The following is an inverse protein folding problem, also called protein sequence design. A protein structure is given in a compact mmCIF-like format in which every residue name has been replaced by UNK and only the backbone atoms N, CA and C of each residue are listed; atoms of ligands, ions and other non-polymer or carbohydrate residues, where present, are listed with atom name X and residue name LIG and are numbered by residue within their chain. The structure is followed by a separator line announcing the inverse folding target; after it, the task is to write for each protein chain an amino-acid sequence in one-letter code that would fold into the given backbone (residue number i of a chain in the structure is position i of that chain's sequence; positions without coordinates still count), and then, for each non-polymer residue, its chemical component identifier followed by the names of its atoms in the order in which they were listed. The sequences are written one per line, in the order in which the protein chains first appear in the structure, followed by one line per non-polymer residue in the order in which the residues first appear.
data_IF_522068377982
#
_entry.id   IF_522068377982
#
_cell.length_a   1.000
_cell.length_b   1.000
_cell.length_c   1.000
_cell.angle_alpha   90.00
_cell.angle_beta   90.00
_cell.angle_gamma   90.00
#
_symmetry.space_group_name_H-M   'P 1'
#
loop_
_entity.id
_entity.type
_entity.pdbx_description
1 polymer ?
#
# COMPACT_ATOMS: atom_id res chain seq x y z
N UNK A 1 53.17 26.36 0.71
CA UNK A 1 51.74 27.53 0.30
C UNK A 1 50.75 27.08 1.14
N UNK A 2 50.39 28.01 2.26
CA UNK A 2 49.14 27.49 2.61
C UNK A 2 48.00 27.97 2.46
N UNK A 3 46.92 27.36 1.77
CA UNK A 3 45.79 27.68 1.21
C UNK A 3 44.86 27.99 2.49
N UNK A 4 44.83 29.65 2.57
CA UNK A 4 43.87 29.99 3.57
C UNK A 4 42.41 29.57 2.90
N UNK A 5 41.42 29.69 3.79
CA UNK A 5 40.05 29.67 3.27
C UNK A 5 39.42 30.99 2.61
N UNK A 6 40.02 31.82 3.10
CA UNK A 6 39.47 33.17 2.38
C UNK A 6 40.06 33.47 0.90
N UNK A 7 40.98 32.55 0.70
CA UNK A 7 42.00 32.86 -0.69
C UNK A 7 41.17 31.58 -1.92
N UNK A 8 40.35 31.01 -1.01
CA UNK A 8 39.33 29.73 -2.03
C UNK A 8 38.20 30.47 -2.17
N UNK A 9 37.73 31.45 -1.25
CA UNK A 9 36.45 32.00 -1.95
C UNK A 9 36.70 33.52 -2.41
N UNK A 10 38.05 33.86 -2.73
CA UNK A 10 38.21 34.86 -3.89
C UNK A 10 38.39 34.42 -4.97
N UNK A 11 39.31 32.96 -4.79
CA UNK A 11 39.48 32.63 -6.65
C UNK A 11 38.18 32.10 -7.26
N UNK A 12 36.73 31.34 -6.94
CA UNK A 12 35.68 31.11 -7.26
C UNK A 12 34.62 32.06 -7.57
N UNK A 13 35.10 33.40 -7.20
CA UNK A 13 34.24 34.94 -7.84
C UNK A 13 35.21 35.14 -9.08
N UNK A 14 36.22 35.05 -9.81
CA UNK A 14 36.86 35.10 -10.88
C UNK A 14 36.29 34.48 -11.82
N UNK A 15 35.99 33.26 -11.84
CA UNK A 15 35.88 32.33 -13.00
C UNK A 15 34.22 32.36 -13.25
N UNK A 16 33.53 33.44 -12.12
CA UNK A 16 32.30 33.21 -12.30
C UNK A 16 31.81 34.31 -14.01
N UNK A 17 32.56 35.39 -14.56
CA UNK A 17 32.74 36.57 -15.31
C UNK A 17 32.96 35.60 -16.85
N UNK A 18 33.52 34.09 -17.05
CA UNK A 18 33.78 34.32 -18.42
C UNK A 18 33.02 33.71 -19.40
N UNK A 19 32.02 33.12 -19.13
CA UNK A 19 30.74 32.28 -19.25
C UNK A 19 29.40 33.12 -19.99
N UNK A 20 29.22 34.46 -19.80
CA UNK A 20 28.13 34.96 -20.61
C UNK A 20 28.82 35.27 -22.24
N UNK A 21 28.76 34.67 -22.41
CA UNK A 21 28.65 34.81 -24.59
C UNK A 21 27.00 34.62 -24.60
N UNK A 22 27.01 35.51 -25.36
CA UNK A 22 25.69 36.31 -26.15
C UNK A 22 25.35 34.94 -27.23
N UNK A 23 24.91 34.15 -27.11
CA UNK A 23 24.42 33.08 -27.61
C UNK A 23 23.37 32.34 -27.21
N UNK A 24 22.42 32.97 -26.74
CA UNK A 24 21.23 32.17 -25.97
C UNK A 24 20.31 32.15 -27.01
N UNK A 25 20.66 30.24 -27.46
CA UNK A 25 19.79 29.80 -28.02
C UNK A 25 18.62 29.68 -27.06
N UNK A 26 17.63 30.15 -27.10
CA UNK A 26 16.31 30.02 -27.13
C UNK A 26 16.03 28.43 -26.64
N UNK A 27 16.01 28.12 -26.08
CA UNK A 27 15.49 26.49 -25.37
C UNK A 27 14.21 26.81 -26.06
N UNK A 28 13.64 25.98 -26.90
CA UNK A 28 12.42 25.26 -27.00
C UNK A 28 11.50 25.13 -25.74
N UNK A 29 10.79 25.73 -25.11
CA UNK A 29 9.65 25.32 -24.59
C UNK A 29 9.52 23.66 -24.88
N UNK A 30 9.40 22.83 -23.86
CA UNK A 30 9.04 20.90 -24.45
C UNK A 30 8.14 21.38 -24.70
N UNK A 31 7.12 20.31 -25.81
CA UNK A 31 6.33 20.19 -26.18
C UNK A 31 5.11 19.99 -25.19
N UNK A 32 4.05 20.37 -25.31
CA UNK A 32 2.88 20.56 -24.12
C UNK A 32 2.87 18.93 -23.87
N UNK A 33 2.63 18.26 -22.72
CA UNK A 33 2.67 16.73 -23.00
C UNK A 33 1.97 16.57 -23.47
N UNK A 34 1.73 15.20 -24.56
CA UNK A 34 1.14 14.87 -25.76
C UNK A 34 -0.31 14.37 -24.43
N UNK A 35 -1.62 14.38 -24.60
CA UNK A 35 -3.11 14.38 -24.31
C UNK A 35 -2.59 12.98 -24.35
N UNK A 36 -2.39 11.43 -22.66
CA UNK A 36 -2.39 10.42 -22.61
C UNK A 36 -3.84 9.87 -23.14
N UNK A 37 -3.64 8.94 -23.96
CA UNK A 37 -4.97 8.14 -24.20
C UNK A 37 -5.25 7.23 -22.42
N UNK A 38 -6.39 7.72 -22.43
CA UNK A 38 -7.09 6.70 -21.45
C UNK A 38 -8.10 5.80 -21.75
N UNK A 39 -8.08 5.11 -20.82
CA UNK A 39 -9.66 3.59 -20.82
C UNK A 39 -10.22 3.48 -20.06
N UNK A 40 -11.49 3.54 -20.19
CA UNK A 40 -12.82 3.54 -19.61
C UNK A 40 -12.50 2.06 -19.03
N UNK A 41 -12.52 1.79 -17.51
CA UNK A 41 -12.26 0.64 -16.61
C UNK A 41 -13.43 0.66 -15.54
N UNK A 42 -14.08 -0.72 -15.34
CA UNK A 42 -14.91 -0.80 -14.63
C UNK A 42 -15.45 -1.72 -13.37
N UNK A 43 -15.26 -1.74 -12.54
CA UNK A 43 -15.28 -2.53 -11.31
C UNK A 43 -16.05 -2.29 -10.45
N UNK A 44 -16.13 -3.07 -9.47
CA UNK A 44 -17.39 -2.98 -7.44
C UNK A 44 -16.32 -2.56 -6.44
N UNK A 45 -16.30 -1.50 -6.03
CA UNK A 45 -15.71 -1.31 -5.35
C UNK A 45 -16.59 -0.48 -4.08
N UNK A 46 -16.11 -1.55 -2.60
CA UNK A 46 -17.10 -2.03 -1.72
C UNK A 46 -18.32 -1.93 -1.62
N UNK A 47 -19.05 -2.82 -2.69
CA UNK A 47 -20.50 -2.90 -3.05
C UNK A 47 -21.04 -1.99 -4.10
N UNK A 48 -20.30 -1.07 -4.85
CA UNK A 48 -20.19 -0.08 -5.54
C UNK A 48 -19.97 -0.14 -6.67
N UNK A 49 -20.50 -0.07 -7.74
CA UNK A 49 -19.67 0.03 -9.08
C UNK A 49 -19.57 1.37 -9.63
N UNK A 50 -18.28 1.20 -10.01
CA UNK A 50 -17.41 2.31 -10.18
C UNK A 50 -16.81 2.09 -12.49
N UNK A 51 -17.04 3.49 -12.61
CA UNK A 51 -16.68 3.26 -13.69
C UNK A 51 -15.70 4.61 -13.99
N UNK A 52 -14.68 4.42 -14.61
CA UNK A 52 -13.11 5.17 -14.73
C UNK A 52 -12.42 5.90 -16.03
N UNK A 53 -11.93 6.53 -16.33
CA UNK A 53 -11.27 6.97 -17.73
C UNK A 53 -9.72 6.99 -17.03
N UNK A 54 -9.24 6.21 -17.06
CA UNK A 54 -7.71 6.17 -16.60
C UNK A 54 -6.84 5.96 -17.69
N UNK A 55 -5.51 6.15 -17.38
CA UNK A 55 -4.04 6.22 -17.91
C UNK A 55 -3.99 5.26 -17.61
N UNK A 56 -3.77 3.96 -18.44
CA UNK A 56 -3.53 2.46 -18.27
C UNK A 56 -2.45 1.85 -17.50
N UNK A 57 -1.70 3.26 -17.30
CA UNK A 57 -0.13 2.81 -16.19
C UNK A 57 -0.45 3.45 -14.66
N UNK A 58 -1.92 3.30 -14.49
CA UNK A 58 -2.71 3.83 -13.28
C UNK A 58 -2.58 2.77 -12.21
N UNK A 59 -2.13 3.13 -11.18
CA UNK A 59 -2.28 1.46 -10.32
C UNK A 59 -3.04 1.15 -9.67
N UNK A 60 -4.22 0.29 -9.00
CA UNK A 60 -5.19 0.36 -8.32
C UNK A 60 -5.43 1.28 -7.30
N UNK A 61 -3.87 1.19 -6.68
CA UNK A 61 -3.46 2.34 -5.23
C UNK A 61 -3.94 3.70 -5.60
N UNK A 62 -3.48 3.63 -6.81
CA UNK A 62 -3.98 5.67 -7.25
C UNK A 62 -5.25 5.68 -7.98
N UNK A 63 -5.95 4.47 -8.48
CA UNK A 63 -7.48 4.56 -8.77
C UNK A 63 -8.09 5.03 -7.62
N UNK A 64 -7.84 3.88 -6.56
CA UNK A 64 -8.75 4.17 -5.51
C UNK A 64 -8.83 5.58 -4.52
N UNK A 65 -7.37 5.51 -4.26
CA UNK A 65 -6.69 6.71 -4.01
C UNK A 65 -7.28 8.01 -4.81
N UNK A 66 -6.80 8.76 -5.62
CA UNK A 66 -6.85 9.84 -6.67
C UNK A 66 -7.76 9.83 -7.08
N UNK A 67 -8.71 8.76 -8.13
CA UNK A 67 -9.65 9.45 -8.54
C UNK A 67 -11.01 8.90 -7.74
N UNK A 68 -11.34 7.72 -6.33
CA UNK A 68 -12.45 7.29 -5.59
C UNK A 68 -12.15 7.93 -4.62
N UNK A 69 -10.87 8.64 -4.15
CA UNK A 69 -10.79 9.49 -2.96
C UNK A 69 -11.12 8.55 -1.99
N UNK A 70 -10.59 7.13 -2.07
CA UNK A 70 -10.87 6.40 -0.65
C UNK A 70 -9.26 5.92 -0.10
N UNK A 71 -9.29 6.93 0.94
CA UNK A 71 -7.19 7.22 1.42
C UNK A 71 -7.47 6.01 2.90
N UNK A 72 -8.01 5.66 2.53
CA UNK A 72 -7.85 4.47 3.90
C UNK A 72 -6.99 3.70 3.36
N UNK A 73 -6.78 3.03 2.10
CA UNK A 73 -5.63 2.32 1.83
C UNK A 73 -4.78 3.16 1.54
N UNK A 74 -3.26 2.83 1.53
CA UNK A 74 -2.45 3.89 2.26
C UNK A 74 -0.91 3.29 1.20
N UNK A 75 -0.42 4.86 0.68
CA UNK A 75 0.78 4.59 0.02
C UNK A 75 1.70 4.57 0.78
N UNK A 76 2.61 3.67 1.16
CA UNK A 76 4.01 3.72 2.08
C UNK A 76 4.81 3.51 1.29
N UNK A 77 5.13 2.52 0.58
CA UNK A 77 6.72 2.13 -0.59
C UNK A 77 6.41 2.65 -1.68
N UNK A 78 5.24 2.32 -2.30
CA UNK A 78 4.99 2.50 -3.84
C UNK A 78 5.58 1.38 -5.19
N UNK A 79 6.07 0.07 -4.08
CA UNK A 79 6.90 -0.81 -4.44
C UNK A 79 6.92 -2.03 -4.34
N UNK A 80 5.54 -2.51 -3.79
CA UNK A 80 5.03 -3.83 -2.67
C UNK A 80 5.58 -4.48 -1.78
N UNK A 81 6.62 -3.51 -1.12
CA UNK A 81 7.58 -4.13 0.26
C UNK A 81 6.76 -3.99 1.11
N UNK A 82 5.27 -3.31 1.76
CA UNK A 82 5.39 -2.48 3.05
C UNK A 82 3.79 -3.31 3.11
N UNK A 83 3.37 -3.53 2.12
CA UNK A 83 1.70 -4.19 2.61
C UNK A 83 0.77 -3.23 3.47
N UNK A 84 0.93 -1.66 3.27
CA UNK A 84 0.15 -0.69 3.81
C UNK A 84 -1.07 -0.41 2.44
N UNK A 85 -0.60 -0.87 1.15
CA UNK A 85 -1.78 -0.96 0.31
C UNK A 85 -2.63 -2.09 -0.11
N UNK A 86 -2.88 -2.83 1.12
CA UNK A 86 -3.42 -4.17 1.18
C UNK A 86 -4.29 -3.95 0.65
N UNK A 87 -5.25 -4.41 0.03
CA UNK A 87 -6.89 -4.74 -0.49
C UNK A 87 -6.90 -5.86 -0.59
N UNK A 88 -8.58 -6.50 -0.31
CA UNK A 88 -8.96 -7.89 -1.47
C UNK A 88 -9.21 -7.35 -2.94
N UNK A 89 -9.37 -8.41 -3.69
CA UNK A 89 -9.79 -8.31 -4.95
C UNK A 89 -10.50 -9.76 -5.05
N UNK A 90 -11.67 -10.09 -5.27
CA UNK A 90 -12.34 -11.38 -5.40
C UNK A 90 -12.22 -12.30 -4.04
N UNK A 91 -11.69 -11.25 -2.87
CA UNK A 91 -11.87 -11.83 -1.62
C UNK A 91 -9.97 -12.63 -1.41
N UNK A 92 -8.87 -12.15 -2.51
CA UNK A 92 -7.76 -12.57 -2.27
C UNK A 92 -7.30 -10.85 -2.14
N UNK A 93 -6.29 -11.32 -0.96
CA UNK A 93 -5.38 -9.98 -0.95
C UNK A 93 -4.20 -9.80 -1.92
N UNK A 94 -4.40 -8.26 -2.39
CA UNK A 94 -3.15 -7.78 -2.99
C UNK A 94 -2.52 -6.39 -2.36
N UNK A 95 -1.23 -6.66 -3.07
CA UNK A 95 -0.60 -5.36 -2.56
C UNK A 95 -0.98 -4.28 -4.10
N UNK A 96 -1.94 -3.49 -3.82
CA UNK A 96 -2.49 -2.46 -5.17
C UNK A 96 -1.60 -1.45 -5.71
N UNK A 97 -0.18 -1.11 -5.10
CA UNK A 97 0.53 -0.39 -5.77
C UNK A 97 1.06 -1.26 -7.05
N UNK A 98 1.12 -2.90 -6.84
CA UNK A 98 1.71 -3.32 -7.36
C UNK A 98 0.92 -3.50 -9.05
N UNK A 99 -0.24 -3.41 -9.13
CA UNK A 99 -1.40 -4.00 -9.77
C UNK A 99 -1.78 -2.56 -10.31
N UNK A 100 -1.62 -2.65 -12.08
CA UNK A 100 -2.60 -1.78 -12.82
C UNK A 100 -3.94 -1.89 -12.86
N UNK A 101 -4.54 -0.76 -12.52
CA UNK A 101 -6.26 -0.51 -12.75
C UNK A 101 -7.18 -0.93 -13.63
N UNK A 102 -6.30 -1.25 -14.75
CA UNK A 102 -6.96 -1.79 -16.14
C UNK A 102 -7.04 -3.41 -15.97
N UNK A 103 -5.94 -4.26 -15.29
CA UNK A 103 -5.96 -5.43 -15.08
C UNK A 103 -7.46 -5.61 -14.17
N UNK A 104 -8.06 -5.24 -13.25
CA UNK A 104 -9.35 -5.40 -12.91
C UNK A 104 -10.78 -5.35 -13.17
N UNK A 105 -10.99 -4.93 -14.88
CA UNK A 105 -12.14 -4.62 -14.92
C UNK A 105 -13.27 -5.51 -15.14
N UNK A 106 -14.26 -5.37 -14.55
CA UNK A 106 -14.92 -6.15 -13.75
C UNK A 106 -15.08 -7.35 -12.25
N UNK A 107 -13.49 -7.03 -11.34
CA UNK A 107 -13.42 -7.24 -10.42
C UNK A 107 -14.37 -6.57 -9.21
N UNK A 108 -14.42 -7.47 -8.35
CA UNK A 108 -14.69 -6.67 -6.46
C UNK A 108 -14.00 -6.54 -5.93
N UNK A 109 -13.56 -5.32 -5.66
CA UNK A 109 -12.88 -4.96 -4.29
C UNK A 109 -13.00 -4.52 -3.78
N UNK A 110 -12.18 -4.43 -2.12
CA UNK A 110 -12.96 -4.97 -0.74
C UNK A 110 -11.56 -3.76 -0.30
N UNK A 111 -12.07 -2.40 0.19
CA UNK A 111 -10.83 -1.78 1.05
C UNK A 111 -11.17 -1.64 2.47
N UNK A 112 -10.19 -0.78 3.25
CA UNK A 112 -10.75 -0.52 4.57
C UNK A 112 -12.14 -0.17 5.06
N UNK A 113 -12.88 0.88 3.73
CA UNK A 113 -13.97 1.26 3.87
C UNK A 113 -15.25 0.38 3.97
N UNK A 114 -14.57 -0.44 3.30
CA UNK A 114 -15.58 -1.44 2.93
C UNK A 114 -16.11 -2.46 4.14
N UNK A 115 -15.02 -2.75 5.11
CA UNK A 115 -15.28 -3.71 5.79
C UNK A 115 -16.70 -3.64 7.16
N UNK A 116 -16.42 -2.52 7.74
CA UNK A 116 -17.34 -2.01 8.38
C UNK A 116 -17.51 -0.34 8.52
N UNK A 117 -18.26 0.18 8.93
CA UNK A 117 -19.37 1.55 9.44
C UNK A 117 -18.80 1.40 10.96
N UNK A 118 -18.69 3.03 11.49
CA UNK A 118 -18.46 3.69 12.53
C UNK A 118 -19.19 3.01 13.77
N UNK A 119 -20.80 2.76 12.62
CA UNK A 119 -21.53 2.38 14.20
C UNK A 119 -21.46 0.87 14.21
N UNK A 120 -21.18 0.01 13.03
CA UNK A 120 -20.94 -1.21 12.89
C UNK A 120 -19.45 -1.25 12.39
N UNK A 121 -18.89 -1.62 13.17
CA UNK A 121 -17.14 -2.54 13.31
C UNK A 121 -17.26 -3.78 12.55
N UNK A 122 -16.35 -4.03 11.64
CA UNK A 122 -16.02 -5.35 11.12
C UNK A 122 -15.20 -5.96 12.62
N UNK A 123 -15.72 -7.59 13.63
CA UNK A 123 -14.62 -8.00 14.38
C UNK A 123 -13.33 -8.02 14.40
N UNK A 124 -12.67 -7.11 13.20
CA UNK A 124 -10.95 -7.74 12.80
C UNK A 124 -10.62 -5.72 13.48
N UNK A 125 -11.76 -5.09 12.79
CA UNK A 125 -11.70 -3.47 13.73
C UNK A 125 -11.43 -3.41 14.94
N UNK A 126 -12.31 -4.09 15.40
CA UNK A 126 -12.79 -4.05 16.94
C UNK A 126 -11.54 -4.47 18.02
N UNK A 127 -11.59 -5.99 16.94
CA UNK A 127 -10.09 -6.31 17.90
C UNK A 127 -9.03 -5.53 17.64
N UNK A 128 -8.35 -4.77 16.68
CA UNK A 128 -7.58 -3.78 16.82
C UNK A 128 -7.32 -2.48 17.23
N UNK A 129 -8.81 -2.41 17.83
CA UNK A 129 -9.18 -1.15 18.88
C UNK A 129 -8.85 -1.65 20.07
N UNK A 130 -9.26 -3.23 20.84
CA UNK A 130 -9.34 -3.48 22.02
C UNK A 130 -7.77 -4.06 22.49
N UNK A 131 -6.87 -4.35 21.41
CA UNK A 131 -4.99 -5.03 21.84
C UNK A 131 -4.81 -3.92 21.39
N UNK A 132 -4.57 -2.59 20.93
CA UNK A 132 -4.02 -1.58 20.43
C UNK A 132 -3.00 -2.00 19.60
N UNK A 133 -3.49 -2.80 18.64
CA UNK A 133 -3.17 -3.25 17.45
C UNK A 133 -2.09 -2.07 16.16
N UNK A 134 -2.35 -1.27 16.63
CA UNK A 134 -1.60 0.05 15.70
C UNK A 134 -1.08 1.36 17.08
N UNK A 135 -0.34 2.57 16.74
CA UNK A 135 0.10 3.42 17.22
C UNK A 135 -0.10 4.52 15.63
N UNK A 136 0.63 4.83 15.03
CA UNK A 136 0.29 5.93 14.19
C UNK A 136 -0.88 5.90 13.13
N UNK A 137 -1.06 4.64 13.22
CA UNK A 137 -2.47 4.24 12.38
C UNK A 137 -2.33 4.03 11.00
N UNK A 138 -0.90 4.88 10.10
CA UNK A 138 -0.59 4.42 8.86
C UNK A 138 -0.96 3.20 8.11
N UNK A 139 -0.56 2.08 8.38
CA UNK A 139 -0.25 0.63 8.10
C UNK A 139 -1.39 0.08 8.68
N UNK A 140 -2.49 0.47 9.32
CA UNK A 140 -3.40 -0.06 9.85
C UNK A 140 -4.65 -0.70 9.38
N UNK A 141 -4.71 0.04 8.06
CA UNK A 141 -5.94 -0.08 6.93
C UNK A 141 -5.40 -1.30 6.06
N UNK A 142 -3.83 -1.58 5.87
CA UNK A 142 -3.72 -2.69 5.19
C UNK A 142 -3.36 -4.02 6.29
N UNK A 143 -2.75 -3.61 7.21
CA UNK A 143 -2.70 -5.28 8.44
C UNK A 143 -4.28 -5.78 8.73
N UNK A 144 -5.36 -4.72 8.93
CA UNK A 144 -6.90 -5.30 8.95
C UNK A 144 -7.23 -5.63 7.53
N UNK A 145 -7.27 -5.40 6.34
CA UNK A 145 -7.70 -6.22 5.20
C UNK A 145 -6.43 -7.17 4.98
N UNK A 146 -4.93 -7.62 5.55
CA UNK A 146 -4.22 -8.37 5.22
C UNK A 146 -4.99 -9.76 6.52
N UNK A 147 -4.91 -9.22 7.57
CA UNK A 147 -5.56 -9.98 8.67
C UNK A 147 -7.08 -10.96 8.34
N UNK A 148 -8.28 -10.44 7.95
CA UNK A 148 -9.10 -10.47 7.06
C UNK A 148 -9.13 -11.35 5.81
N UNK A 149 -8.20 -11.48 5.03
CA UNK A 149 -7.83 -12.37 4.08
C UNK A 149 -7.13 -13.82 4.90
N UNK A 150 -5.92 -13.47 5.75
CA UNK A 150 -5.07 -14.33 6.16
C UNK A 150 -6.02 -15.43 7.13
N UNK A 151 -7.33 -14.86 7.65
CA UNK A 151 -8.28 -16.08 8.14
C UNK A 151 -8.80 -16.66 7.20
N UNK A 152 -9.02 -16.24 6.08
CA UNK A 152 -9.93 -16.69 5.19
C UNK A 152 -9.20 -17.78 4.56
N UNK A 153 -7.96 -17.28 4.11
CA UNK A 153 -6.81 -18.10 3.56
C UNK A 153 -6.94 -19.31 4.25
N UNK A 154 -6.45 -19.54 5.88
CA UNK A 154 -6.81 -20.47 6.59
C UNK A 154 -7.63 -21.68 6.47
N UNK A 155 -8.79 -20.74 6.55
CA UNK A 155 -10.41 -21.39 6.42
C UNK A 155 -10.33 -22.14 5.19
N UNK A 156 -9.42 -22.03 4.02
CA UNK A 156 -9.64 -22.06 3.10
C UNK A 156 -8.80 -23.71 3.07
N UNK A 157 -8.22 -23.86 3.67
CA UNK A 157 -6.65 -24.36 3.43
C UNK A 157 -5.78 -24.20 2.60
N UNK A 158 -5.76 -22.48 2.43
CA UNK A 158 -4.11 -22.22 1.76
C UNK A 158 -3.01 -22.55 2.56
N UNK A 159 -2.10 -23.12 1.46
CA UNK A 159 -0.75 -23.71 2.78
C UNK A 159 -0.06 -22.18 3.05
N UNK A 160 1.10 -22.74 3.81
CA UNK A 160 1.93 -21.28 3.90
C UNK A 160 3.73 -22.24 4.60
N UNK A 161 4.37 -21.33 4.57
CA UNK A 161 5.69 -21.56 5.19
C UNK A 161 5.88 -22.18 6.52
N UNK A 162 4.56 -21.65 7.24
CA UNK A 162 5.06 -22.19 8.62
C UNK A 162 4.50 -23.52 8.71
N UNK A 163 4.01 -24.20 7.71
CA UNK A 163 3.62 -25.52 7.71
C UNK A 163 4.42 -26.75 7.21
N UNK A 164 4.84 -27.28 8.24
CA UNK A 164 5.73 -28.95 8.25
C UNK A 164 5.67 -29.90 7.00
N UNK A 165 4.36 -29.98 6.75
CA UNK A 165 3.71 -30.93 5.83
C UNK A 165 2.15 -29.74 5.20
N UNK A 166 3.10 -29.69 3.90
CA UNK A 166 1.70 -28.95 3.04
C UNK A 166 0.51 -29.42 2.66
N UNK A 167 0.16 -31.01 2.92
CA UNK A 167 -0.26 -31.63 2.37
C UNK A 167 -1.78 -31.68 4.03
N UNK A 168 -1.49 -31.12 4.90
CA UNK A 168 -1.94 -30.63 6.19
C UNK A 168 -2.93 -29.26 5.97
N UNK A 169 -4.05 -29.24 7.11
CA UNK A 169 -4.82 -28.04 6.78
C UNK A 169 -3.91 -27.34 7.89
N UNK A 170 -3.94 -25.92 7.30
CA UNK A 170 -3.42 -25.11 8.52
C UNK A 170 -4.48 -24.82 9.97
N UNK A 171 -4.09 -24.42 10.61
CA UNK A 171 -4.45 -24.35 11.86
C UNK A 171 -3.94 -22.96 12.24
N UNK A 172 -4.88 -21.83 12.84
CA UNK A 172 -4.71 -19.90 13.10
C UNK A 172 -3.75 -20.02 14.79
N UNK A 173 -2.59 -20.60 14.31
CA UNK A 173 -1.43 -20.35 15.45
C UNK A 173 -0.68 -19.03 15.51
N UNK A 174 -0.52 -18.82 16.54
CA UNK A 174 0.33 -17.02 16.37
C UNK A 174 1.49 -17.36 15.63
N UNK A 175 2.27 -18.90 15.15
CA UNK A 175 2.87 -19.07 14.05
C UNK A 175 3.14 -18.32 12.54
N UNK A 176 1.46 -19.29 12.66
CA UNK A 176 0.78 -19.18 11.23
C UNK A 176 0.47 -17.83 10.85
N UNK A 177 -0.24 -16.99 11.75
CA UNK A 177 -0.79 -15.83 11.63
C UNK A 177 0.37 -15.14 11.43
N UNK A 178 1.42 -14.98 12.01
CA UNK A 178 3.04 -14.30 11.68
C UNK A 178 3.49 -14.46 10.67
N UNK A 179 3.44 -15.95 10.21
CA UNK A 179 4.50 -15.97 8.84
C UNK A 179 3.49 -15.35 7.53
N UNK A 180 1.90 -15.61 7.53
CA UNK A 180 1.09 -14.61 6.84
C UNK A 180 1.56 -13.58 6.66
N UNK A 181 1.22 -12.92 8.03
CA UNK A 181 1.13 -11.42 7.97
C UNK A 181 2.71 -10.59 7.63
N UNK A 182 3.60 -11.81 7.47
CA UNK A 182 5.04 -11.08 7.44
C UNK A 182 5.44 -9.94 6.54
N UNK A 183 4.69 -9.91 5.10
CA UNK A 183 4.44 -8.96 4.55
C UNK A 183 3.79 -7.42 4.45
N UNK A 184 3.37 -7.22 5.80
CA UNK A 184 2.80 -6.33 6.17
C UNK A 184 3.29 -5.14 7.46
N UNK A 185 4.54 -4.58 7.07
CA UNK A 185 5.54 -3.62 8.29
C UNK A 185 4.74 -2.90 8.83
N UNK A 186 4.54 -2.74 10.15
CA UNK A 186 4.41 -1.42 10.87
C UNK A 186 5.78 -0.84 11.44
N UNK A 187 5.89 0.66 11.20
CA UNK A 187 7.13 1.17 11.63
C UNK A 187 7.17 0.91 13.21
N UNK A 188 5.90 1.36 13.96
CA UNK A 188 5.75 1.74 15.46
C UNK A 188 6.13 0.06 16.14
N UNK A 189 5.76 -1.00 15.57
CA UNK A 189 6.25 -2.21 16.14
C UNK A 189 5.18 -2.82 16.39
N UNK A 190 3.93 -2.95 16.35
CA UNK A 190 2.62 -3.21 16.84
C UNK A 190 2.64 -4.73 16.38
N UNK A 191 3.17 -5.15 16.19
CA UNK A 191 3.28 -6.73 15.54
C UNK A 191 2.57 -7.44 16.92
N UNK A 192 3.16 -7.60 18.15
CA UNK A 192 2.71 -8.32 18.85
C UNK A 192 1.16 -8.63 19.13
N UNK A 193 0.38 -7.04 19.57
CA UNK A 193 -1.16 -6.59 19.32
C UNK A 193 -1.53 -6.88 18.05
N UNK A 194 -1.19 -6.78 17.16
CA UNK A 194 -1.52 -7.37 15.51
C UNK A 194 -1.87 -8.41 15.93
N UNK A 195 -0.91 -9.14 16.18
CA UNK A 195 -1.33 -11.09 16.62
C UNK A 195 -1.75 -11.56 17.37
N UNK A 196 -2.27 -10.70 18.77
CA UNK A 196 -3.41 -10.60 19.48
C UNK A 196 -4.85 -10.53 19.23
N UNK A 197 -4.91 -9.85 18.51
CA UNK A 197 -6.14 -8.92 17.67
C UNK A 197 -6.53 -10.51 16.96
N UNK A 198 -5.60 -10.70 16.47
CA UNK A 198 -6.04 -11.86 15.10
C UNK A 198 -6.82 -13.30 15.57
N UNK A 199 -5.86 -13.30 17.20
CA UNK A 199 -6.19 -14.56 17.53
C UNK A 199 -7.38 -14.54 18.31
N UNK A 200 -7.80 -13.41 18.82
CA UNK A 200 -9.11 -13.46 19.14
C UNK A 200 -10.35 -13.73 18.41
N UNK A 201 -9.85 -13.03 17.03
CA UNK A 201 -11.15 -13.26 16.01
C UNK A 201 -11.29 -14.48 15.61
N UNK A 202 -10.15 -15.10 15.39
CA UNK A 202 -9.78 -16.79 15.01
C UNK A 202 -10.06 -17.49 16.01
N UNK A 203 -10.33 -17.08 17.55
CA UNK A 203 -11.16 -17.97 18.52
C UNK A 203 -9.52 -18.75 18.82
N UNK A 204 -8.75 -18.83 18.73
CA UNK A 204 -7.51 -18.80 19.03
C UNK A 204 -6.49 -18.55 20.06
N UNK A 205 -5.75 -19.15 21.11
CA UNK A 205 -4.95 -18.91 21.90
C UNK A 205 -3.43 -17.69 21.16
N UNK A 206 -3.51 -16.59 21.76
CA UNK A 206 -2.51 -15.82 20.98
C UNK A 206 -0.68 -16.08 21.81
#
# INVERSE_FOLDING_TARGET
MELSRRGLLAGSAATAVVVASPGSALAASPPPPEATATVPVRFEVNGEKRELDLDPRTTLLDALREHLQLTGTKKGCDHGQCGACTVMVDGVRINSCLSLAVMHDGDAITTIEGLGTPDKLHPMQAAFIKHDGYQCGYCTPGQICSAVAVLDEIKRGVPSHAQGDLMSRPTATNVEMRERMSGNICRCGAYSNIAEAMAEVAGAKA
#
